data_IF_034363099246
#
_entry.id   IF_034363099246
#
_cell.length_a   1.000
_cell.length_b   1.000
_cell.length_c   1.000
_cell.angle_alpha   90.00
_cell.angle_beta   90.00
_cell.angle_gamma   90.00
#
_symmetry.space_group_name_H-M   'P 1'
#
loop_
_entity.id
_entity.type
_entity.pdbx_description
1 polymer ?
#
# COMPACT_ATOMS: atom_id res chain seq x y z
N UNK A 1 5.17 3.13 81.99
CA UNK A 1 6.47 3.71 82.15
C UNK A 1 7.63 2.65 82.46
N UNK A 2 8.58 3.02 81.43
CA UNK A 2 9.60 2.42 81.13
C UNK A 2 10.89 3.05 82.57
N UNK A 3 11.94 2.17 82.72
CA UNK A 3 13.14 1.98 81.61
C UNK A 3 14.18 1.30 82.56
N UNK A 4 15.08 0.59 81.94
CA UNK A 4 16.47 0.15 82.17
C UNK A 4 16.80 -1.51 82.75
N UNK A 5 17.77 -2.06 81.71
CA UNK A 5 18.70 -2.17 81.52
C UNK A 5 19.57 -2.90 82.32
N UNK A 6 20.25 -3.98 82.42
CA UNK A 6 21.71 -4.33 82.60
C UNK A 6 21.59 -5.51 81.55
N UNK A 7 22.69 -5.31 80.28
CA UNK A 7 24.18 -5.17 80.60
C UNK A 7 24.87 -6.53 81.50
N UNK A 8 26.06 -7.22 80.66
CA UNK A 8 26.69 -7.52 79.18
C UNK A 8 27.87 -8.53 79.63
N UNK A 9 27.67 -9.56 78.65
CA UNK A 9 28.95 -10.17 78.13
C UNK A 9 29.17 -10.73 76.58
N UNK A 10 29.86 -9.96 75.63
CA UNK A 10 30.05 -10.58 74.63
C UNK A 10 30.99 -11.88 75.09
N UNK A 11 31.09 -12.15 73.54
CA UNK A 11 32.02 -12.32 72.38
C UNK A 11 31.71 -12.51 70.90
N UNK A 12 31.94 -11.53 70.33
CA UNK A 12 31.89 -11.65 68.72
C UNK A 12 31.62 -12.22 67.37
N UNK A 13 31.21 -11.70 66.31
CA UNK A 13 30.25 -12.29 65.23
C UNK A 13 31.07 -13.52 64.37
N UNK A 14 30.32 -14.06 63.61
CA UNK A 14 30.40 -14.32 62.13
C UNK A 14 29.05 -14.40 61.68
N UNK A 15 28.36 -14.15 60.70
CA UNK A 15 27.63 -14.68 59.93
C UNK A 15 26.32 -13.90 59.99
N UNK A 16 26.75 -12.50 59.18
CA UNK A 16 25.31 -12.01 58.37
C UNK A 16 25.10 -12.81 57.60
N UNK A 17 24.13 -13.83 57.59
CA UNK A 17 23.57 -14.43 56.25
C UNK A 17 23.52 -13.70 55.15
N UNK A 18 24.80 -13.88 54.29
CA UNK A 18 24.76 -13.03 53.02
C UNK A 18 23.44 -13.30 52.81
N UNK A 19 22.54 -12.49 52.55
CA UNK A 19 21.87 -12.76 50.99
C UNK A 19 22.32 -12.94 50.29
N UNK A 20 22.66 -14.24 49.59
CA UNK A 20 22.40 -14.30 48.47
C UNK A 20 21.86 -14.01 47.49
N UNK A 21 22.34 -12.79 47.32
CA UNK A 21 21.73 -12.12 46.66
C UNK A 21 22.77 -12.93 45.50
N UNK A 22 22.18 -13.97 44.73
CA UNK A 22 21.65 -14.35 43.42
C UNK A 22 21.50 -12.80 42.37
N UNK A 23 22.41 -12.23 42.65
CA UNK A 23 22.80 -11.05 41.80
C UNK A 23 23.47 -12.92 40.92
N UNK A 24 22.33 -13.16 40.29
CA UNK A 24 22.87 -13.21 38.74
C UNK A 24 23.10 -12.34 38.20
N UNK A 25 24.48 -11.55 38.07
CA UNK A 25 25.31 -10.74 37.76
C UNK A 25 25.42 -12.20 36.49
N UNK A 26 24.66 -11.93 35.50
CA UNK A 26 24.39 -12.13 34.46
C UNK A 26 25.04 -11.19 33.61
N UNK A 27 26.29 -10.89 34.63
CA UNK A 27 27.35 -10.04 33.50
C UNK A 27 28.40 -10.96 33.09
N UNK A 28 27.97 -11.92 32.23
CA UNK A 28 28.61 -13.01 31.59
C UNK A 28 27.78 -11.95 30.32
N UNK A 29 29.37 -11.15 29.69
CA UNK A 29 29.53 -10.14 28.14
C UNK A 29 27.76 -11.10 27.55
N UNK A 30 26.83 -10.35 27.14
CA UNK A 30 25.97 -11.30 26.23
C UNK A 30 27.22 -11.21 24.83
N UNK A 31 27.18 -12.84 24.42
CA UNK A 31 28.14 -12.55 23.71
C UNK A 31 27.93 -12.31 21.96
N UNK A 32 28.59 -12.38 21.61
CA UNK A 32 28.52 -11.14 20.43
C UNK A 32 27.57 -12.00 19.36
N UNK A 33 27.13 -13.31 19.70
CA UNK A 33 26.27 -14.13 19.61
C UNK A 33 24.71 -14.08 19.89
N UNK A 34 24.83 -13.64 21.11
CA UNK A 34 22.93 -13.38 21.42
C UNK A 34 22.80 -11.73 21.03
N UNK A 35 23.53 -11.36 20.72
CA UNK A 35 23.09 -9.60 20.07
C UNK A 35 23.25 -10.11 18.58
N UNK A 36 23.56 -10.59 17.95
CA UNK A 36 23.68 -11.20 16.74
C UNK A 36 22.04 -11.66 16.65
N UNK A 37 21.99 -12.67 17.63
CA UNK A 37 20.56 -13.59 17.20
C UNK A 37 19.27 -12.49 17.66
N UNK A 38 19.75 -11.34 18.52
CA UNK A 38 18.26 -10.67 18.66
C UNK A 38 18.47 -9.36 17.99
N UNK A 39 19.35 -9.12 17.27
CA UNK A 39 19.39 -8.39 15.90
C UNK A 39 18.46 -8.77 14.70
N UNK A 40 19.02 -10.06 14.29
CA UNK A 40 18.48 -11.06 13.49
C UNK A 40 16.52 -11.03 13.62
N UNK A 41 16.25 -11.35 15.02
CA UNK A 41 15.13 -11.61 15.34
C UNK A 41 14.05 -9.92 15.35
N UNK A 42 15.09 -9.04 15.71
CA UNK A 42 14.08 -8.03 15.43
C UNK A 42 14.30 -7.37 14.08
N UNK A 43 15.02 -7.22 12.96
CA UNK A 43 15.22 -7.28 11.54
C UNK A 43 13.80 -8.36 11.25
N UNK A 44 13.59 -9.42 11.90
CA UNK A 44 12.31 -10.31 11.16
C UNK A 44 11.09 -9.81 11.59
N UNK A 45 11.08 -9.54 13.14
CA UNK A 45 10.11 -8.75 13.40
C UNK A 45 9.42 -7.52 13.10
N UNK A 46 10.01 -6.53 12.61
CA UNK A 46 10.03 -5.45 11.66
C UNK A 46 10.15 -5.95 10.14
N UNK A 47 10.41 -6.75 9.42
CA UNK A 47 10.18 -6.72 8.37
C UNK A 47 8.42 -8.05 8.15
N UNK A 48 8.35 -8.31 9.56
CA UNK A 48 7.00 -9.07 9.39
C UNK A 48 5.85 -7.41 9.60
N UNK A 49 6.46 -6.50 10.12
CA UNK A 49 5.35 -5.36 10.53
C UNK A 49 5.19 -4.73 9.45
N UNK A 50 6.65 -4.24 8.65
CA UNK A 50 6.07 -3.51 7.31
C UNK A 50 5.31 -4.34 6.19
N UNK A 51 5.47 -5.99 6.22
CA UNK A 51 4.27 -6.48 5.54
C UNK A 51 2.93 -6.03 5.84
N UNK A 52 2.83 -6.36 7.08
CA UNK A 52 1.49 -6.26 7.63
C UNK A 52 1.12 -4.36 7.52
N UNK A 53 1.68 -3.76 7.52
CA UNK A 53 1.27 -2.25 7.28
C UNK A 53 1.40 -2.07 5.84
N UNK A 54 2.01 -2.71 4.40
CA UNK A 54 1.75 -2.98 3.44
C UNK A 54 0.47 -3.38 2.73
N UNK A 55 0.28 -4.33 3.85
CA UNK A 55 -1.14 -5.51 3.26
C UNK A 55 -2.36 -4.72 3.68
N UNK A 56 -2.34 -4.19 5.30
CA UNK A 56 -3.38 -3.20 5.54
C UNK A 56 -3.87 -2.16 4.80
N UNK A 57 -2.69 -1.13 4.35
CA UNK A 57 -2.46 0.30 3.63
C UNK A 57 -3.26 -0.29 2.02
N UNK A 58 -2.81 -2.03 1.71
CA UNK A 58 -3.55 -2.24 0.33
C UNK A 58 -5.05 -3.01 0.82
N UNK A 59 -5.85 -3.28 1.41
CA UNK A 59 -6.79 -3.39 2.21
C UNK A 59 -7.33 -2.36 2.03
N UNK A 60 -7.12 -1.40 2.72
CA UNK A 60 -7.65 -0.32 3.34
C UNK A 60 -8.59 0.56 1.73
N UNK A 61 -6.92 0.31 0.84
CA UNK A 61 -7.08 1.13 -0.48
C UNK A 61 -8.06 0.37 -1.28
N UNK A 62 -7.50 -0.86 -1.98
CA UNK A 62 -8.78 -1.74 -1.98
C UNK A 62 -10.45 -1.90 -1.90
N UNK A 63 -11.02 -2.29 -0.29
CA UNK A 63 -11.82 -1.62 0.09
C UNK A 63 -12.65 -0.05 -0.50
N UNK A 64 -11.70 0.71 -0.58
CA UNK A 64 -12.13 1.96 -0.69
C UNK A 64 -11.88 2.07 -2.39
N UNK A 65 -11.98 1.18 -3.30
CA UNK A 65 -12.07 1.52 -4.49
C UNK A 65 -12.86 0.46 -5.26
N UNK A 66 -13.17 -0.28 -4.38
CA UNK A 66 -14.26 -1.21 -4.95
C UNK A 66 -15.44 -0.90 -5.47
N UNK A 67 -16.17 0.25 -4.90
CA UNK A 67 -17.40 1.13 -5.07
C UNK A 67 -17.07 1.69 -6.69
N UNK A 68 -16.20 2.57 -6.24
CA UNK A 68 -15.86 3.39 -7.39
C UNK A 68 -15.05 2.49 -8.67
N UNK A 69 -14.60 1.73 -8.62
CA UNK A 69 -13.91 0.50 -9.78
C UNK A 69 -15.41 -0.20 -10.71
N UNK A 70 -16.26 -0.61 -9.70
CA UNK A 70 -17.72 -1.51 -10.17
C UNK A 70 -18.39 0.15 -10.67
N UNK A 71 -18.45 1.59 -10.51
CA UNK A 71 -19.08 2.59 -11.28
C UNK A 71 -18.30 2.84 -12.58
N UNK A 72 -16.90 2.87 -11.88
CA UNK A 72 -16.11 3.63 -13.61
C UNK A 72 -16.22 2.25 -14.85
N UNK A 73 -16.40 0.88 -14.04
CA UNK A 73 -16.66 -0.31 -15.65
C UNK A 73 -18.10 0.00 -15.75
N UNK A 74 -18.80 0.28 -15.04
CA UNK A 74 -20.24 0.19 -15.67
C UNK A 74 -20.22 1.49 -16.28
N UNK A 75 -19.85 2.79 -16.52
CA UNK A 75 -19.17 3.33 -16.67
C UNK A 75 -19.14 4.00 -18.32
N UNK A 76 -17.58 3.10 -18.25
CA UNK A 76 -16.78 2.90 -19.15
C UNK A 76 -17.70 1.70 -20.59
N UNK A 77 -18.52 0.82 -19.68
CA UNK A 77 -19.38 0.04 -20.69
C UNK A 77 -20.50 0.55 -21.16
N UNK A 78 -20.85 1.15 -20.52
CA UNK A 78 -22.17 2.32 -21.13
C UNK A 78 -21.69 3.26 -22.00
N UNK A 79 -20.60 4.15 -21.70
CA UNK A 79 -19.75 4.68 -22.73
C UNK A 79 -19.18 3.96 -23.78
N UNK A 80 -19.05 2.88 -24.38
CA UNK A 80 -18.80 2.24 -25.01
C UNK A 80 -19.60 1.51 -25.95
N UNK A 81 -21.46 0.83 -25.44
CA UNK A 81 -22.24 1.02 -25.77
C UNK A 81 -23.04 2.56 -26.47
N UNK A 82 -23.02 3.39 -25.97
CA UNK A 82 -23.32 4.58 -26.53
C UNK A 82 -22.39 5.32 -27.88
N UNK A 83 -21.25 4.80 -27.37
CA UNK A 83 -20.61 4.82 -28.77
C UNK A 83 -20.58 4.12 -29.83
N UNK A 84 -20.55 2.52 -29.95
CA UNK A 84 -21.52 1.87 -30.65
C UNK A 84 -22.89 2.66 -31.38
N UNK A 85 -23.76 2.93 -30.34
CA UNK A 85 -24.91 3.50 -31.10
C UNK A 85 -24.83 4.51 -31.77
N UNK A 86 -23.83 5.66 -31.39
CA UNK A 86 -23.52 7.00 -32.70
C UNK A 86 -23.05 6.84 -33.59
N UNK A 87 -21.84 5.40 -33.97
CA UNK A 87 -21.55 5.42 -35.20
C UNK A 87 -22.49 4.61 -35.62
N UNK A 88 -23.90 4.13 -35.26
CA UNK A 88 -24.88 2.86 -36.09
C UNK A 88 -26.08 4.64 -36.51
N UNK A 89 -25.93 5.46 -35.46
CA UNK A 89 -26.72 6.54 -35.88
C UNK A 89 -25.96 7.59 -37.44
N UNK A 90 -24.93 7.43 -37.43
CA UNK A 90 -24.02 8.24 -38.07
C UNK A 90 -24.48 7.12 -39.25
N UNK A 91 -24.25 6.21 -39.58
CA UNK A 91 -24.24 5.13 -40.62
C UNK A 91 -25.84 5.45 -40.94
N UNK A 92 -26.60 5.38 -40.70
CA UNK A 92 -28.33 5.14 -41.03
C UNK A 92 -28.26 6.78 -40.99
N UNK A 93 -28.28 7.27 -40.57
CA UNK A 93 -28.32 9.03 -41.06
C UNK A 93 -27.66 9.22 -42.77
N UNK A 94 -26.35 8.80 -43.27
CA UNK A 94 -25.65 9.19 -44.19
C UNK A 94 -26.70 8.17 -44.92
N UNK A 95 -26.85 7.09 -45.39
CA UNK A 95 -27.47 5.80 -45.93
C UNK A 95 -28.73 6.57 -45.87
N UNK A 96 -29.32 7.61 -45.43
CA UNK A 96 -30.69 8.14 -45.81
C UNK A 96 -30.37 9.39 -47.09
N UNK A 97 -29.24 9.74 -47.25
CA UNK A 97 -28.90 10.58 -48.28
C UNK A 97 -28.17 10.01 -49.60
N UNK A 98 -27.20 9.22 -49.31
CA UNK A 98 -26.69 8.71 -50.15
C UNK A 98 -26.56 6.61 -50.52
N UNK A 99 -26.13 5.79 -51.20
CA UNK A 99 -26.08 4.67 -51.50
C UNK A 99 -25.23 4.10 -50.22
N UNK A 100 -25.59 3.01 -49.61
CA UNK A 100 -25.03 2.70 -48.23
C UNK A 100 -23.67 2.38 -48.46
N UNK A 101 -22.95 1.91 -49.39
CA UNK A 101 -21.74 1.76 -49.93
C UNK A 101 -21.03 2.82 -49.38
N UNK A 102 -21.41 4.59 -49.60
CA UNK A 102 -20.40 5.30 -49.56
C UNK A 102 -21.01 5.66 -48.22
N UNK A 103 -21.91 5.90 -47.58
CA UNK A 103 -22.41 6.27 -46.08
C UNK A 103 -21.57 5.21 -45.22
N UNK A 104 -21.17 3.62 -45.76
CA UNK A 104 -20.45 3.00 -44.83
C UNK A 104 -18.84 3.89 -44.79
N UNK A 105 -18.64 3.95 -45.91
CA UNK A 105 -16.87 4.46 -46.47
C UNK A 105 -16.79 5.93 -45.53
N UNK A 106 -17.21 6.74 -45.41
CA UNK A 106 -17.71 8.07 -45.09
C UNK A 106 -17.39 7.58 -43.74
N UNK A 107 -18.72 7.08 -43.37
CA UNK A 107 -18.59 6.80 -41.38
C UNK A 107 -17.42 6.52 -41.18
N UNK A 108 -16.56 4.91 -41.87
CA UNK A 108 -15.66 5.12 -41.38
C UNK A 108 -14.34 6.32 -41.26
N UNK A 109 -14.35 6.60 -42.36
CA UNK A 109 -13.34 8.07 -42.18
C UNK A 109 -13.66 9.06 -40.95
N UNK A 110 -14.79 8.90 -41.08
CA UNK A 110 -15.61 10.01 -39.34
C UNK A 110 -14.55 9.35 -38.43
N UNK A 111 -14.78 7.67 -38.37
CA UNK A 111 -14.12 7.42 -36.96
C UNK A 111 -12.76 7.40 -36.96
N UNK A 112 -12.08 7.26 -38.06
CA UNK A 112 -10.46 7.10 -38.05
C UNK A 112 -10.03 8.24 -37.92
N UNK A 113 -11.21 9.47 -38.01
CA UNK A 113 -10.29 11.01 -37.80
C UNK A 113 -10.81 11.32 -36.76
N UNK A 114 -11.91 10.97 -36.12
CA UNK A 114 -12.10 10.73 -34.46
C UNK A 114 -10.99 10.36 -33.83
N UNK A 115 -10.50 8.98 -34.12
CA UNK A 115 -9.88 7.93 -33.42
C UNK A 115 -8.25 8.71 -33.85
N UNK A 116 -8.22 8.98 -34.47
CA UNK A 116 -6.80 9.57 -34.69
C UNK A 116 -6.44 10.96 -34.32
N UNK A 117 -7.71 12.06 -34.00
CA UNK A 117 -7.21 13.15 -33.71
C UNK A 117 -7.02 12.94 -31.92
N UNK A 118 -7.86 12.17 -31.51
CA UNK A 118 -8.09 11.85 -30.09
C UNK A 118 -6.53 11.08 -29.55
N UNK A 119 -6.34 10.25 -30.62
CA UNK A 119 -4.66 9.33 -30.30
C UNK A 119 -3.73 10.45 -30.51
N UNK A 120 -3.70 11.50 -31.10
CA UNK A 120 -2.49 12.30 -31.45
C UNK A 120 -2.84 13.51 -30.00
N UNK A 121 -3.80 13.78 -29.57
CA UNK A 121 -3.84 14.87 -28.52
C UNK A 121 -3.44 14.09 -27.71
N UNK A 122 -3.89 12.23 -27.31
CA UNK A 122 -3.33 12.34 -25.99
C UNK A 122 -1.49 12.02 -25.92
N UNK A 123 -0.83 11.25 -27.54
CA UNK A 123 0.40 11.53 -27.22
C UNK A 123 0.97 12.56 -27.52
N UNK A 124 0.42 14.06 -27.85
CA UNK A 124 0.98 15.44 -27.71
C UNK A 124 0.81 15.74 -25.96
N UNK A 125 -0.56 15.42 -25.00
CA UNK A 125 -0.15 15.56 -23.65
C UNK A 125 0.80 14.78 -22.99
N UNK A 126 0.70 13.32 -23.24
CA UNK A 126 1.80 12.64 -22.68
C UNK A 126 3.48 13.08 -22.55
N UNK A 127 3.45 13.40 -23.99
CA UNK A 127 5.13 13.71 -24.71
C UNK A 127 5.58 15.23 -23.39
N UNK A 128 4.78 15.95 -23.54
CA UNK A 128 4.57 17.06 -23.02
C UNK A 128 4.81 16.96 -21.20
N UNK A 129 3.82 16.11 -20.82
CA UNK A 129 3.91 15.71 -19.31
C UNK A 129 5.58 14.86 -18.73
N UNK A 130 6.15 14.06 -20.28
CA UNK A 130 7.37 13.48 -20.04
C UNK A 130 8.34 14.75 -20.00
N UNK A 131 8.44 15.54 -20.29
CA UNK A 131 9.43 16.51 -20.77
C UNK A 131 9.23 17.43 -19.30
N UNK A 132 7.91 17.76 -18.66
CA UNK A 132 7.81 18.61 -17.84
C UNK A 132 8.72 18.03 -16.39
N UNK A 133 8.68 16.31 -16.84
CA UNK A 133 9.13 15.32 -15.26
C UNK A 133 10.58 15.12 -15.55
N UNK A 134 11.01 15.72 -16.49
CA UNK A 134 12.48 15.45 -16.89
C UNK A 134 13.59 16.23 -16.46
#
# INVERSE_FOLDING_TARGET
>A
MKPATAKATEPAPPGDPMLKRTETTQGGADGIGDLVHRLVEDAKSYGRAELGYFKALGTEKANALKVPIVLGLLAILFAHAAFLVLIATIFVGLASLMSDTLAGLLTLVICVAAAGGLGYLAYAKATKGLEDAA
#
